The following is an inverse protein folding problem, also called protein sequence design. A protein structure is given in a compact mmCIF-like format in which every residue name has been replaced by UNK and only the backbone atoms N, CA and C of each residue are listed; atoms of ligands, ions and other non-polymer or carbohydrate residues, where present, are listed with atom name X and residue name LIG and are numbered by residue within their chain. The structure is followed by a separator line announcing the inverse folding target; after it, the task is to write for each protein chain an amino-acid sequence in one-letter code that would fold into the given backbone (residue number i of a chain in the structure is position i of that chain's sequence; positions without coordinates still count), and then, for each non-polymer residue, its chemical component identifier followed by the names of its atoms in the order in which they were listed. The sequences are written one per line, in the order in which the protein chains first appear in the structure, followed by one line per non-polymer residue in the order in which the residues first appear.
data_IF_317840247634
#
_entry.id   IF_317840247634
#
_cell.length_a   1.000
_cell.length_b   1.000
_cell.length_c   1.000
_cell.angle_alpha   90.00
_cell.angle_beta   90.00
_cell.angle_gamma   90.00
#
_symmetry.space_group_name_H-M   'P 1'
#
loop_
_entity.id
_entity.type
_entity.pdbx_description
1 polymer ?
#
# COMPACT_ATOMS: atom_id res chain seq x y z
N UNK A 1 42.69 57.45 2.53
CA UNK A 1 42.85 58.40 1.58
C UNK A 1 43.69 57.71 0.26
N UNK A 2 42.75 56.98 -0.94
CA UNK A 2 43.46 56.73 -2.28
C UNK A 2 44.24 55.82 -2.23
N UNK A 3 44.69 54.88 -3.31
CA UNK A 3 43.82 54.38 -4.50
C UNK A 3 44.20 53.52 -5.35
N UNK A 4 43.62 52.54 -6.23
CA UNK A 4 43.71 51.80 -7.34
C UNK A 4 45.34 51.25 -7.34
N UNK A 5 45.19 50.06 -8.18
CA UNK A 5 45.21 49.52 -9.20
C UNK A 5 44.51 47.81 -9.50
N UNK A 6 43.49 47.41 -10.25
CA UNK A 6 43.19 46.46 -10.74
C UNK A 6 43.85 45.91 -12.17
N UNK A 7 44.45 44.31 -12.18
CA UNK A 7 44.30 43.83 -13.96
C UNK A 7 45.97 43.61 -14.05
N UNK A 8 46.43 41.97 -14.41
CA UNK A 8 45.39 41.52 -15.77
C UNK A 8 46.36 40.51 -15.75
N UNK A 9 45.69 39.61 -15.91
CA UNK A 9 45.65 37.69 -16.23
C UNK A 9 46.81 36.88 -15.93
N UNK A 10 46.89 35.93 -16.13
CA UNK A 10 47.25 34.77 -16.84
C UNK A 10 46.08 33.10 -16.85
N UNK A 11 44.99 33.13 -17.10
CA UNK A 11 44.12 31.53 -17.53
C UNK A 11 45.12 30.18 -17.52
N UNK A 12 44.91 29.14 -16.43
CA UNK A 12 44.92 28.26 -17.39
C UNK A 12 43.42 27.78 -16.46
N UNK A 13 41.96 27.59 -16.78
CA UNK A 13 41.30 26.16 -17.16
C UNK A 13 41.76 25.01 -17.53
N UNK A 14 41.27 24.12 -16.89
CA UNK A 14 40.74 22.86 -17.34
C UNK A 14 40.29 22.30 -16.28
N UNK A 15 38.72 21.82 -16.05
CA UNK A 15 37.94 21.40 -15.97
C UNK A 15 38.41 19.71 -15.22
N UNK A 16 38.15 19.50 -14.06
CA UNK A 16 38.11 18.06 -13.48
C UNK A 16 36.50 18.39 -12.85
N UNK A 17 35.44 17.90 -13.46
CA UNK A 17 34.23 16.61 -13.46
C UNK A 17 33.71 16.69 -11.59
N UNK A 18 32.55 17.89 -11.41
CA UNK A 18 31.99 17.13 -10.25
C UNK A 18 31.53 15.75 -10.47
N UNK A 19 32.34 15.03 -10.20
CA UNK A 19 31.39 13.75 -9.67
C UNK A 19 30.54 13.73 -8.33
N UNK A 20 29.27 14.47 -8.45
CA UNK A 20 28.05 14.39 -7.66
C UNK A 20 27.73 12.70 -7.72
N UNK A 21 28.83 11.77 -6.66
CA UNK A 21 28.23 10.76 -6.02
C UNK A 21 26.70 11.13 -5.20
N UNK A 22 26.11 10.95 -6.34
CA UNK A 22 24.42 10.38 -5.56
C UNK A 22 24.58 9.26 -4.65
N UNK A 23 24.87 9.16 -3.69
CA UNK A 23 24.67 8.49 -2.44
C UNK A 23 23.06 8.09 -2.50
N UNK A 24 22.88 6.78 -4.03
CA UNK A 24 21.87 6.11 -3.53
C UNK A 24 21.84 5.32 -2.61
N UNK A 25 21.32 5.22 -1.12
CA UNK A 25 21.67 4.35 -0.29
C UNK A 25 20.17 3.87 -0.88
N UNK A 26 20.40 2.59 -1.56
CA UNK A 26 19.19 1.68 -1.81
C UNK A 26 18.79 0.88 -0.33
N UNK A 27 17.83 1.09 0.10
CA UNK A 27 17.64 0.61 1.60
C UNK A 27 16.83 -0.27 1.27
N UNK A 28 18.20 -1.52 1.11
CA UNK A 28 17.56 -2.90 0.95
C UNK A 28 17.36 -3.75 1.93
N UNK A 29 15.98 -3.02 2.78
CA UNK A 29 15.07 -3.96 3.47
C UNK A 29 13.69 -4.07 2.95
N UNK A 30 14.38 -5.00 1.72
CA UNK A 30 12.55 -5.71 1.03
C UNK A 30 12.41 -7.17 1.37
N UNK A 31 13.44 -7.00 2.65
CA UNK A 31 13.32 -8.75 2.60
C UNK A 31 11.54 -9.07 3.25
N UNK A 32 11.12 -9.69 2.43
CA UNK A 32 10.59 -10.71 2.20
C UNK A 32 9.26 -11.29 3.17
N UNK A 33 8.78 -10.64 2.99
CA UNK A 33 7.12 -10.83 3.39
C UNK A 33 6.34 -11.58 1.74
N UNK A 34 7.13 -12.02 0.84
CA UNK A 34 6.65 -12.73 -0.26
C UNK A 34 6.33 -14.44 -0.24
N UNK A 35 6.97 -14.77 0.93
CA UNK A 35 7.33 -16.46 0.62
C UNK A 35 6.54 -16.98 1.73
N UNK A 36 5.50 -17.03 2.37
CA UNK A 36 4.63 -17.44 3.20
C UNK A 36 3.59 -17.44 2.72
N UNK A 37 2.92 -17.58 1.68
CA UNK A 37 1.43 -17.46 1.07
C UNK A 37 1.56 -18.69 -0.24
N UNK A 38 2.21 -19.95 0.45
CA UNK A 38 1.91 -20.80 -0.86
C UNK A 38 0.76 -21.46 -0.43
N UNK A 39 -0.29 -21.06 -0.76
CA UNK A 39 -1.44 -21.84 -1.09
C UNK A 39 -2.75 -21.18 -1.36
N UNK A 40 -2.62 -20.03 -1.62
CA UNK A 40 -4.05 -18.97 -2.10
C UNK A 40 -4.53 -19.61 -3.15
N UNK A 41 -5.53 -19.89 -3.64
CA UNK A 41 -5.99 -20.51 -4.69
C UNK A 41 -7.01 -19.54 -5.54
N UNK A 42 -6.84 -17.88 -5.40
CA UNK A 42 -7.07 -17.52 -6.57
C UNK A 42 -5.81 -15.92 -6.36
N UNK A 43 -4.71 -16.00 -7.17
CA UNK A 43 -3.84 -15.09 -7.38
C UNK A 43 -4.70 -13.59 -7.82
N UNK A 44 -3.50 -12.39 -7.76
CA UNK A 44 -3.96 -11.13 -8.02
C UNK A 44 -3.87 -11.11 -9.29
N UNK A 45 -4.64 -10.89 -10.00
CA UNK A 45 -4.71 -10.48 -11.67
C UNK A 45 -4.76 -9.30 -11.95
N UNK A 46 -5.33 -8.75 -12.00
CA UNK A 46 -5.72 -7.58 -12.06
C UNK A 46 -5.63 -6.57 -10.30
N UNK A 47 -5.11 -5.16 -10.65
CA UNK A 47 -5.16 -4.49 -9.80
C UNK A 47 -5.89 -3.05 -10.39
N UNK A 48 -6.70 -3.08 -8.93
CA UNK A 48 -7.97 -1.59 -9.23
C UNK A 48 -7.47 -0.92 -8.61
N UNK A 49 -7.85 0.58 -9.21
CA UNK A 49 -7.99 1.83 -8.02
C UNK A 49 -8.91 2.81 -8.92
N UNK A 50 -9.19 2.75 -7.90
CA UNK A 50 -10.98 4.50 -8.11
C UNK A 50 -10.21 5.64 -8.14
N UNK A 51 -11.12 6.68 -8.27
CA UNK A 51 -10.46 7.76 -7.83
C UNK A 51 -12.01 8.72 -7.94
N UNK A 52 -11.87 9.39 -7.09
CA UNK A 52 -13.35 10.73 -6.88
C UNK A 52 -13.06 11.64 -7.94
N UNK A 53 -14.26 12.30 -7.78
CA UNK A 53 -14.13 13.29 -9.06
C UNK A 53 -12.96 14.65 -8.71
N UNK A 54 -12.31 14.24 -7.74
CA UNK A 54 -11.27 15.63 -7.21
C UNK A 54 -9.63 14.63 -7.41
N UNK A 55 -10.06 13.77 -7.93
CA UNK A 55 -8.77 13.29 -8.25
C UNK A 55 -8.04 12.55 -7.07
N UNK A 56 -8.56 12.67 -5.75
CA UNK A 56 -8.07 11.63 -4.90
C UNK A 56 -8.77 9.92 -4.94
N UNK A 57 -7.67 9.29 -4.52
CA UNK A 57 -7.59 7.79 -4.74
C UNK A 57 -9.12 7.35 -3.54
N UNK A 58 -9.89 6.41 -3.94
CA UNK A 58 -11.04 6.24 -3.59
C UNK A 58 -11.26 4.55 -2.82
N UNK A 59 -10.76 3.99 -3.98
CA UNK A 59 -10.44 2.27 -3.63
C UNK A 59 -9.38 2.07 -4.66
N UNK A 60 -8.80 0.87 -3.84
CA UNK A 60 -7.84 0.35 -4.54
C UNK A 60 -7.65 -1.11 -4.00
N UNK A 61 -7.34 -1.90 -4.69
CA UNK A 61 -7.47 -3.57 -4.52
C UNK A 61 -6.70 -4.27 -5.51
N UNK A 62 -7.14 -5.74 -5.72
CA UNK A 62 -6.89 -6.76 -6.58
C UNK A 62 -8.14 -7.24 -6.99
N UNK A 63 -8.19 -7.51 -8.02
CA UNK A 63 -9.41 -8.75 -8.92
C UNK A 63 -8.67 -9.92 -8.80
N UNK A 64 -8.84 -11.01 -8.61
CA UNK A 64 -8.58 -12.43 -9.15
C UNK A 64 -9.72 -12.58 -10.03
N UNK A 65 -9.16 -14.02 -10.56
CA UNK A 65 -10.56 -15.04 -11.41
C UNK A 65 -10.64 -16.33 -10.27
N UNK A 66 -11.69 -17.17 -10.44
CA UNK A 66 -11.90 -17.92 -9.51
C UNK A 66 -13.41 -18.26 -10.62
N UNK A 67 -13.55 -19.79 -11.37
CA UNK A 67 -13.97 -20.11 -12.25
C UNK A 67 -14.40 -19.06 -13.28
N UNK A 68 -13.55 -18.91 -13.82
CA UNK A 68 -14.01 -17.39 -15.03
C UNK A 68 -14.53 -16.17 -14.78
N UNK A 69 -15.09 -15.83 -13.31
CA UNK A 69 -15.42 -15.05 -12.53
C UNK A 69 -14.57 -14.26 -11.93
N UNK A 70 -14.71 -12.92 -12.09
CA UNK A 70 -13.39 -11.91 -11.10
C UNK A 70 -14.25 -12.09 -9.76
N UNK A 71 -12.98 -12.32 -8.90
CA UNK A 71 -13.42 -12.07 -7.44
C UNK A 71 -12.46 -11.10 -6.73
N UNK A 72 -12.86 -10.58 -5.69
CA UNK A 72 -12.27 -9.51 -4.98
C UNK A 72 -10.95 -10.74 -4.27
N UNK A 73 -9.69 -10.40 -4.06
CA UNK A 73 -8.68 -10.97 -3.52
C UNK A 73 -7.40 -10.49 -2.61
N UNK A 74 -7.15 -10.45 -1.73
CA UNK A 74 -5.97 -9.87 -0.77
C UNK A 74 -7.08 -8.81 -0.28
N UNK A 75 -5.98 -7.93 0.10
CA UNK A 75 -6.20 -6.22 0.50
C UNK A 75 -6.45 -5.31 -0.33
N UNK A 76 -8.07 -5.13 0.06
CA UNK A 76 -8.82 -3.80 -0.53
C UNK A 76 -8.79 -2.64 0.77
N UNK A 77 -8.11 -1.52 0.40
CA UNK A 77 -8.49 -0.19 0.85
C UNK A 77 -9.47 0.76 0.21
N UNK A 78 -10.17 1.47 1.32
CA UNK A 78 -11.22 2.67 0.75
C UNK A 78 -10.76 3.56 2.05
N UNK A 79 -10.95 4.44 0.81
CA UNK A 79 -10.51 5.91 1.73
C UNK A 79 -11.88 6.87 1.19
N UNK A 80 -11.42 8.27 2.33
CA UNK A 80 -12.21 9.31 2.13
C UNK A 80 -12.13 10.21 0.76
N UNK A 81 -13.09 11.59 0.94
CA UNK A 81 -12.74 12.31 -0.42
C UNK A 81 -11.49 13.37 -0.13
N UNK A 82 -10.75 13.24 1.23
CA UNK A 82 -9.23 14.25 1.87
C UNK A 82 -8.39 12.47 2.05
N UNK A 83 -8.51 11.49 1.46
CA UNK A 83 -7.39 10.62 1.06
C UNK A 83 -7.33 9.75 2.31
N UNK A 84 -8.00 10.08 3.34
CA UNK A 84 -7.89 9.47 4.72
C UNK A 84 -8.16 7.86 4.34
N UNK A 85 -7.33 7.04 4.98
CA UNK A 85 -8.08 5.41 4.91
C UNK A 85 -9.18 5.54 5.95
N UNK A 86 -10.32 4.95 5.55
CA UNK A 86 -11.73 4.72 6.69
C UNK A 86 -11.73 2.94 6.97
N UNK A 87 -11.26 2.24 6.03
CA UNK A 87 -11.66 1.05 5.86
C UNK A 87 -10.88 -0.12 5.14
N UNK A 88 -10.42 -1.12 5.46
CA UNK A 88 -9.41 -2.20 4.75
C UNK A 88 -10.50 -3.67 5.03
N UNK A 89 -10.35 -4.42 3.26
CA UNK A 89 -11.16 -5.25 3.78
C UNK A 89 -10.09 -6.14 3.00
N UNK A 90 -9.68 -7.32 3.53
CA UNK A 90 -9.16 -8.55 3.00
C UNK A 90 -9.89 -9.55 2.96
N UNK A 91 -9.91 -9.99 1.63
CA UNK A 91 -9.99 -11.31 1.29
C UNK A 91 -9.55 -12.27 1.00
N UNK A 92 -9.74 -13.74 1.94
CA UNK A 92 -8.89 -15.12 1.97
C UNK A 92 -10.02 -15.89 1.13
N UNK A 93 -9.72 -15.81 -0.58
CA UNK A 93 -10.34 -16.66 -1.42
C UNK A 93 -10.01 -18.52 -0.77
N UNK A 94 -10.69 -19.43 -0.62
CA UNK A 94 -10.44 -20.40 -0.47
C UNK A 94 -11.52 -21.50 -0.63
N UNK A 95 -11.49 -22.40 -0.82
CA UNK A 95 -12.71 -23.93 -0.71
C UNK A 95 -13.53 -23.27 0.23
N UNK A 96 -14.87 -23.53 -0.98
CA UNK A 96 -16.09 -23.18 -0.07
C UNK A 96 -16.17 -23.61 1.27
N UNK A 97 -16.85 -22.61 2.38
CA UNK A 97 -16.72 -22.71 3.71
C UNK A 97 -15.52 -22.60 4.44
N UNK A 98 -14.10 -22.13 3.95
CA UNK A 98 -12.71 -21.89 4.41
C UNK A 98 -12.69 -20.12 3.95
N UNK A 99 -13.48 -20.07 2.85
CA UNK A 99 -13.30 -19.00 2.64
C UNK A 99 -13.82 -17.55 3.60
N UNK A 100 -12.87 -16.66 3.88
CA UNK A 100 -13.52 -15.51 4.48
C UNK A 100 -12.97 -14.00 4.70
N UNK A 101 -13.76 -12.90 4.99
CA UNK A 101 -12.99 -11.24 5.10
C UNK A 101 -13.07 -11.01 6.31
N UNK A 102 -12.16 -9.97 6.24
CA UNK A 102 -12.13 -9.42 7.16
C UNK A 102 -12.09 -7.82 6.95
N UNK A 103 -12.97 -7.14 7.95
CA UNK A 103 -13.45 -5.63 7.40
C UNK A 103 -12.83 -5.02 8.86
N UNK A 104 -11.98 -4.12 8.54
CA UNK A 104 -11.32 -3.26 9.48
C UNK A 104 -11.75 -1.62 9.31
N UNK A 105 -12.63 -0.86 10.19
CA UNK A 105 -12.79 0.45 9.90
C UNK A 105 -11.92 1.42 10.70
N UNK A 106 -11.37 2.92 10.61
CA UNK A 106 -10.64 3.13 11.36
C UNK A 106 -10.98 4.97 10.74
N UNK A 107 -11.05 5.30 12.56
CA UNK A 107 -11.44 7.34 12.53
C UNK A 107 -9.90 7.43 13.25
N UNK A 108 -9.28 8.81 12.20
CA UNK A 108 -8.90 9.58 12.77
C UNK A 108 -7.27 8.24 12.46
N UNK A 109 -6.88 7.69 11.78
CA UNK A 109 -6.30 6.43 11.50
C UNK A 109 -6.00 5.20 13.30
N UNK A 110 -7.02 5.34 13.55
CA UNK A 110 -7.09 4.39 15.10
C UNK A 110 -8.10 3.24 14.32
N UNK A 111 -7.96 1.86 14.68
CA UNK A 111 -9.03 0.96 14.47
C UNK A 111 -10.03 1.19 15.26
N UNK A 112 -11.51 1.32 14.98
CA UNK A 112 -12.55 1.41 15.40
C UNK A 112 -13.59 0.04 15.35
N UNK A 113 -13.17 -0.79 14.66
CA UNK A 113 -13.79 -1.86 14.35
C UNK A 113 -13.05 -2.99 13.42
N UNK A 114 -13.22 -3.95 13.90
CA UNK A 114 -12.80 -5.25 13.09
C UNK A 114 -13.36 -6.39 13.29
N UNK A 115 -14.17 -6.93 12.12
CA UNK A 115 -15.07 -7.90 11.88
C UNK A 115 -15.12 -8.90 11.11
N UNK A 116 -14.96 -9.84 11.19
CA UNK A 116 -14.26 -11.76 10.27
C UNK A 116 -15.74 -12.29 10.44
N UNK A 117 -15.73 -12.16 8.74
CA UNK A 117 -16.92 -13.06 7.50
C UNK A 117 -16.47 -14.13 7.67
N UNK A 118 -16.99 -14.99 7.90
CA UNK A 118 -16.38 -16.76 7.17
C UNK A 118 -18.14 -16.78 6.15
N UNK A 119 -17.88 -17.46 5.02
CA UNK A 119 -18.60 -18.06 3.94
C UNK A 119 -20.04 -18.79 4.44
N UNK A 120 -19.67 -19.45 5.11
CA UNK A 120 -20.62 -20.74 5.83
C UNK A 120 -21.40 -20.30 6.62
N UNK A 121 -20.85 -19.04 7.12
CA UNK A 121 -22.13 -18.61 8.11
C UNK A 121 -22.40 -16.61 7.76
N UNK A 122 -23.68 -16.81 6.93
CA UNK A 122 -24.33 -15.52 6.56
C UNK A 122 -24.55 -14.68 7.70
N UNK A 123 -24.22 -14.84 8.73
CA UNK A 123 -24.44 -14.44 10.25
C UNK A 123 -23.14 -14.01 10.57
N UNK A 124 -23.35 -12.51 10.93
CA UNK A 124 -22.24 -11.86 11.80
C UNK A 124 -21.77 -12.79 13.00
N UNK A 125 -20.50 -13.17 13.03
CA UNK A 125 -19.87 -13.89 14.03
C UNK A 125 -18.98 -12.82 14.65
N UNK A 126 -19.92 -12.44 15.73
CA UNK A 126 -19.94 -11.75 17.07
C UNK A 126 -18.72 -10.44 16.62
N UNK A 127 -18.95 -9.12 16.99
CA UNK A 127 -18.50 -8.15 17.19
C UNK A 127 -17.28 -7.81 18.53
N UNK A 128 -16.09 -8.54 17.96
CA UNK A 128 -15.12 -8.32 18.90
C UNK A 128 -14.18 -7.69 18.65
N UNK A 129 -14.49 -6.33 19.47
CA UNK A 129 -13.53 -5.39 19.95
C UNK A 129 -11.71 -6.23 20.63
N UNK A 130 -11.50 -6.62 18.77
CA UNK A 130 -10.39 -7.13 19.28
C UNK A 130 -9.07 -6.02 19.59
N UNK A 131 -8.65 -5.82 20.95
CA UNK A 131 -7.55 -5.21 21.38
C UNK A 131 -6.20 -5.49 21.47
N UNK A 132 -6.22 -6.95 20.71
CA UNK A 132 -4.80 -7.64 20.54
C UNK A 132 -5.34 -8.26 18.92
N UNK A 133 -4.32 -8.26 18.51
CA UNK A 133 -3.99 -9.32 17.01
C UNK A 133 -3.18 -10.04 17.58
N UNK A 134 -4.10 -11.42 16.83
CA UNK A 134 -3.63 -12.97 17.64
C UNK A 134 -2.29 -13.05 16.43
N UNK A 135 -1.44 -13.80 17.33
CA UNK A 135 -0.25 -14.14 16.57
C UNK A 135 0.08 -14.88 15.61
#
# INVERSE_FOLDING_TARGET
MSNFKKNLNLLFAIVFISCLCNTSFADENKHDFSQTLSTDKALCQKPIKEYFPNGTLKLSGCQGIYNGTGIQVGLWNKYNQKGELIETTYYHPDEFGKDYKIITQYEKNKIISKKIYNFDDLYEVELKELSTIPK
#
